data_IF_642319821995
#
_entry.id   IF_642319821995
#
_cell.length_a   1.000
_cell.length_b   1.000
_cell.length_c   1.000
_cell.angle_alpha   90.00
_cell.angle_beta   90.00
_cell.angle_gamma   90.00
#
_symmetry.space_group_name_H-M   'P 1'
#
loop_
_entity.id
_entity.type
_entity.pdbx_description
1 polymer ?
#
# COMPACT_ATOMS: atom_id res chain seq x y z
N UNK A 1 -11.40 55.78 -22.43
CA UNK A 1 -11.90 54.53 -22.94
C UNK A 1 -11.04 54.34 -22.58
N UNK A 2 -10.70 53.13 -21.32
CA UNK A 2 -9.76 51.86 -20.73
C UNK A 2 -10.63 50.64 -22.08
N UNK A 3 -9.44 50.06 -22.57
CA UNK A 3 -10.02 48.93 -23.88
C UNK A 3 -10.41 47.72 -23.02
N UNK A 4 -11.74 47.06 -24.23
CA UNK A 4 -12.27 46.08 -23.67
C UNK A 4 -11.35 44.68 -23.04
N UNK A 5 -9.93 44.97 -23.83
CA UNK A 5 -8.93 43.81 -23.86
C UNK A 5 -8.88 43.98 -21.83
N UNK A 6 -8.82 44.87 -21.43
CA UNK A 6 -8.32 45.14 -20.18
C UNK A 6 -9.30 44.22 -18.81
N UNK A 7 -10.80 44.53 -19.10
CA UNK A 7 -11.88 44.03 -18.93
C UNK A 7 -11.95 42.64 -18.79
N UNK A 8 -11.06 41.91 -20.08
CA UNK A 8 -11.67 40.74 -20.02
C UNK A 8 -10.32 39.79 -19.45
N UNK A 9 -9.26 40.56 -19.68
CA UNK A 9 -7.81 40.30 -18.52
C UNK A 9 -8.47 40.48 -16.68
N UNK A 10 -9.33 41.00 -16.24
CA UNK A 10 -9.57 40.82 -14.94
C UNK A 10 -10.71 39.90 -14.69
N UNK A 11 -11.42 39.76 -15.55
CA UNK A 11 -12.52 38.85 -15.33
C UNK A 11 -12.01 37.26 -15.28
N UNK A 12 -10.71 36.80 -15.78
CA UNK A 12 -10.16 35.56 -15.84
C UNK A 12 -9.34 35.67 -14.33
N UNK A 13 -9.10 36.61 -13.63
CA UNK A 13 -8.67 36.56 -12.01
C UNK A 13 -10.31 36.66 -11.14
N UNK A 14 -9.82 35.25 -10.40
CA UNK A 14 -10.63 35.17 -9.68
C UNK A 14 -11.89 34.75 -9.78
N UNK A 15 -12.33 33.78 -9.80
CA UNK A 15 -13.24 32.67 -10.06
C UNK A 15 -12.62 31.94 -8.04
N UNK A 16 -13.06 32.75 -7.56
CA UNK A 16 -13.12 32.06 -5.81
C UNK A 16 -14.17 31.30 -5.91
N UNK A 17 -13.94 29.96 -6.42
CA UNK A 17 -14.33 28.81 -5.92
C UNK A 17 -15.33 29.09 -4.68
N UNK A 18 -16.24 29.37 -4.74
CA UNK A 18 -17.73 29.20 -3.40
C UNK A 18 -17.39 27.68 -2.67
N UNK A 19 -17.55 27.71 -1.15
CA UNK A 19 -17.43 26.40 -0.77
C UNK A 19 -18.45 25.38 -1.74
N UNK A 20 -19.56 26.08 -2.19
CA UNK A 20 -20.44 24.82 -2.93
C UNK A 20 -20.38 24.07 -4.10
N UNK A 21 -19.02 25.07 -5.11
CA UNK A 21 -18.32 24.59 -6.24
C UNK A 21 -17.28 23.87 -5.69
N UNK A 22 -16.71 23.97 -4.56
CA UNK A 22 -16.04 22.99 -4.45
C UNK A 22 -16.31 21.72 -3.94
N UNK A 23 -17.13 21.59 -3.30
CA UNK A 23 -18.04 20.34 -3.01
C UNK A 23 -18.74 19.82 -4.04
N UNK A 24 -19.43 20.18 -5.17
CA UNK A 24 -19.36 19.82 -6.33
C UNK A 24 -18.67 19.01 -7.72
N UNK A 25 -17.38 19.93 -7.13
CA UNK A 25 -15.97 19.31 -7.64
C UNK A 25 -15.87 17.80 -6.95
N UNK A 26 -15.73 17.51 -5.72
CA UNK A 26 -14.84 16.79 -4.92
C UNK A 26 -16.00 15.30 -5.42
N UNK A 27 -17.60 15.71 -5.21
CA UNK A 27 -18.60 14.73 -5.71
C UNK A 27 -18.63 14.21 -7.32
N UNK A 28 -17.87 15.20 -8.33
CA UNK A 28 -17.76 14.46 -9.69
C UNK A 28 -16.55 13.43 -9.20
N UNK A 29 -15.23 13.95 -8.95
CA UNK A 29 -14.33 13.58 -8.74
C UNK A 29 -14.43 11.95 -8.04
N UNK A 30 -15.05 11.80 -6.81
CA UNK A 30 -15.21 10.94 -6.04
C UNK A 30 -16.45 9.70 -7.11
N UNK A 31 -17.37 10.26 -8.11
CA UNK A 31 -18.39 9.29 -9.51
C UNK A 31 -16.73 8.98 -10.10
N UNK A 32 -16.20 9.84 -10.40
CA UNK A 32 -15.18 9.52 -11.30
C UNK A 32 -14.06 8.41 -10.84
N UNK A 33 -13.32 8.03 -9.88
CA UNK A 33 -13.08 7.12 -8.98
C UNK A 33 -13.75 5.81 -9.19
N UNK A 34 -15.08 6.13 -8.31
CA UNK A 34 -16.34 4.69 -8.57
C UNK A 34 -16.38 4.26 -9.74
N UNK A 35 -16.39 4.78 -10.64
CA UNK A 35 -16.73 3.99 -11.88
C UNK A 35 -15.55 3.43 -12.25
N UNK A 36 -14.67 4.49 -12.35
CA UNK A 36 -13.64 3.56 -12.65
C UNK A 36 -13.10 2.33 -11.77
N UNK A 37 -12.67 2.51 -10.49
CA UNK A 37 -12.50 1.38 -9.71
C UNK A 37 -14.02 0.10 -9.90
N UNK A 38 -15.27 0.44 -10.16
CA UNK A 38 -16.30 -0.38 -10.59
C UNK A 38 -15.69 -1.05 -11.69
N UNK A 39 -14.91 -0.51 -13.16
CA UNK A 39 -14.92 -1.35 -14.11
C UNK A 39 -13.60 -2.00 -13.56
N UNK A 40 -12.53 -2.16 -13.06
CA UNK A 40 -11.63 -2.59 -12.34
C UNK A 40 -12.26 -4.16 -11.62
N UNK A 41 -13.27 -3.38 -10.90
CA UNK A 41 -13.37 -4.66 -9.80
C UNK A 41 -14.68 -5.64 -10.81
N UNK A 42 -15.24 -5.34 -11.90
CA UNK A 42 -15.80 -6.49 -12.66
C UNK A 42 -14.41 -6.84 -13.40
N UNK A 43 -13.71 -6.15 -14.08
CA UNK A 43 -12.97 -6.37 -14.68
C UNK A 43 -12.01 -8.19 -13.88
N UNK A 44 -11.37 -7.79 -12.72
CA UNK A 44 -11.08 -8.65 -11.84
C UNK A 44 -11.76 -9.91 -11.09
N UNK A 45 -13.57 -9.29 -11.27
CA UNK A 45 -14.39 -10.72 -10.88
C UNK A 45 -14.50 -12.00 -12.22
N UNK A 46 -14.44 -11.38 -13.04
CA UNK A 46 -14.38 -12.58 -14.55
C UNK A 46 -12.94 -13.08 -14.80
N UNK A 47 -11.73 -12.36 -14.04
CA UNK A 47 -10.44 -12.54 -14.06
C UNK A 47 -10.03 -13.68 -13.21
N UNK A 48 -10.65 -13.70 -12.45
CA UNK A 48 -10.40 -13.76 -10.60
C UNK A 48 -9.94 -15.40 -10.69
N UNK A 49 -10.71 -16.70 -11.24
CA UNK A 49 -10.19 -17.95 -11.72
C UNK A 49 -8.78 -17.92 -12.02
N UNK A 50 -8.53 -17.75 -13.00
CA UNK A 50 -6.88 -17.58 -13.08
C UNK A 50 -6.00 -16.62 -12.38
N UNK A 51 -6.72 -14.95 -11.84
CA UNK A 51 -5.68 -14.50 -11.04
C UNK A 51 -5.37 -14.98 -9.62
N UNK A 52 -6.78 -16.12 -8.95
CA UNK A 52 -6.47 -16.81 -7.90
C UNK A 52 -5.79 -17.71 -7.57
N UNK A 53 -5.04 -18.38 -8.73
CA UNK A 53 -4.66 -19.92 -8.97
C UNK A 53 -2.98 -18.89 -8.87
N UNK A 54 -3.14 -18.22 -9.79
CA UNK A 54 -1.68 -17.77 -10.22
C UNK A 54 -0.93 -16.91 -9.28
N UNK A 55 -1.80 -15.83 -9.21
CA UNK A 55 -1.46 -14.64 -8.22
C UNK A 55 -1.42 -15.17 -6.73
N UNK A 56 -2.66 -14.97 -6.28
CA UNK A 56 -2.91 -15.27 -5.04
C UNK A 56 -2.37 -16.56 -3.95
N UNK A 57 -2.81 -17.32 -4.62
CA UNK A 57 -2.35 -18.65 -4.06
C UNK A 57 -0.66 -19.00 -4.19
N UNK A 58 0.09 -18.25 -5.19
CA UNK A 58 1.34 -18.43 -5.81
C UNK A 58 2.60 -18.71 -4.29
N UNK A 59 2.24 -17.82 -3.08
CA UNK A 59 2.58 -17.75 -2.07
C UNK A 59 2.99 -19.04 -1.35
N UNK A 60 1.54 -19.70 -1.71
CA UNK A 60 1.58 -21.37 -0.94
C UNK A 60 1.89 -22.27 -1.52
N UNK A 61 2.65 -22.03 -2.80
CA UNK A 61 3.62 -23.22 -3.42
C UNK A 61 5.28 -22.71 -3.38
N UNK A 62 6.12 -24.07 -3.18
CA UNK A 62 7.30 -23.81 -3.05
C UNK A 62 8.12 -23.27 -3.66
N UNK A 63 7.26 -23.25 -4.92
CA UNK A 63 7.78 -22.95 -6.50
C UNK A 63 7.95 -21.50 -6.58
N UNK A 64 7.79 -20.32 -5.34
CA UNK A 64 7.87 -18.87 -4.99
C UNK A 64 9.08 -18.23 -5.07
N UNK A 65 9.23 -17.25 -6.12
CA UNK A 65 10.47 -16.90 -6.05
C UNK A 65 11.16 -16.72 -4.97
N UNK A 66 10.22 -16.03 -4.16
CA UNK A 66 10.83 -15.74 -2.51
C UNK A 66 11.62 -16.61 -1.56
N UNK A 67 10.80 -17.86 -1.93
CA UNK A 67 11.80 -19.51 -1.34
C UNK A 67 12.83 -19.70 -1.87
N UNK A 68 13.10 -19.44 -3.33
CA UNK A 68 14.47 -19.75 -4.21
C UNK A 68 15.96 -18.96 -3.51
N UNK A 69 15.29 -17.59 -3.15
CA UNK A 69 16.10 -16.83 -2.65
C UNK A 69 16.45 -16.90 -1.28
N UNK A 70 15.23 -17.15 -0.50
CA UNK A 70 15.40 -17.76 1.00
C UNK A 70 16.23 -18.80 0.91
N UNK A 71 16.21 -20.01 0.31
CA UNK A 71 16.99 -21.15 0.44
C UNK A 71 18.60 -20.73 -0.50
N UNK A 72 18.63 -19.84 -1.62
CA UNK A 72 20.09 -19.40 -1.69
C UNK A 72 21.11 -18.89 -0.77
N UNK A 73 19.82 -17.83 0.01
CA UNK A 73 20.31 -17.15 1.35
C UNK A 73 20.90 -18.09 2.39
N UNK A 74 20.24 -18.93 2.12
CA UNK A 74 20.44 -19.94 3.71
C UNK A 74 21.55 -20.83 3.32
N UNK A 75 21.78 -21.13 1.79
CA UNK A 75 23.24 -22.15 1.08
C UNK A 75 24.47 -21.11 1.52
N UNK A 76 24.30 -19.60 1.47
CA UNK A 76 25.10 -18.98 1.02
C UNK A 76 26.07 -18.57 2.13
N UNK A 77 25.28 -18.56 3.52
CA UNK A 77 25.50 -18.48 4.69
C UNK A 77 25.39 -19.31 5.79
N UNK A 78 25.94 -20.76 5.28
CA UNK A 78 25.66 -21.93 5.75
C UNK A 78 24.57 -22.14 7.02
N UNK A 79 23.55 -21.55 6.89
CA UNK A 79 22.62 -21.73 7.51
C UNK A 79 21.52 -23.14 7.74
N UNK A 80 21.90 -24.22 8.07
CA UNK A 80 21.31 -25.39 7.96
C UNK A 80 19.64 -25.43 8.93
N UNK A 81 19.21 -24.28 9.04
CA UNK A 81 18.26 -24.50 10.04
C UNK A 81 17.04 -24.78 8.52
N UNK A 82 15.74 -25.64 9.38
CA UNK A 82 14.60 -26.44 8.45
C UNK A 82 14.01 -24.66 7.93
N UNK A 83 14.11 -23.89 8.32
CA UNK A 83 13.06 -22.50 7.82
C UNK A 83 13.61 -21.96 6.30
N UNK A 84 14.89 -22.43 6.64
CA UNK A 84 15.99 -22.04 5.44
C UNK A 84 15.58 -23.54 4.00
N UNK A 85 15.90 -24.57 4.33
CA UNK A 85 15.99 -25.76 3.87
C UNK A 85 14.57 -26.49 3.13
N UNK A 86 13.49 -26.32 4.34
CA UNK A 86 12.60 -27.16 4.22
C UNK A 86 11.79 -27.07 3.05
N UNK A 87 10.76 -27.87 2.12
CA UNK A 87 9.72 -27.76 1.35
C UNK A 87 8.72 -27.02 1.89
N UNK A 88 8.05 -26.23 1.74
CA UNK A 88 7.39 -25.47 1.74
C UNK A 88 5.86 -25.68 1.11
N UNK A 89 4.85 -25.97 1.70
CA UNK A 89 3.18 -26.32 0.95
C UNK A 89 1.99 -26.12 1.97
N UNK A 90 1.54 -24.98 2.02
CA UNK A 90 0.31 -25.01 2.38
C UNK A 90 -1.00 -25.36 2.11
N UNK A 91 -1.56 -26.29 2.35
CA UNK A 91 -2.75 -26.95 1.99
C UNK A 91 -4.23 -26.22 3.19
N UNK A 92 -4.43 -25.09 2.46
CA UNK A 92 -5.28 -24.54 2.57
C UNK A 92 -6.81 -24.83 2.47
N UNK A 93 -7.69 -24.84 3.54
CA UNK A 93 -9.32 -25.66 3.98
C UNK A 93 -10.31 -24.33 3.87
N UNK A 94 -11.36 -25.11 3.06
CA UNK A 94 -12.70 -24.34 3.14
C UNK A 94 -13.59 -24.57 4.24
N UNK A 95 -13.89 -24.15 5.48
CA UNK A 95 -14.41 -24.28 6.40
C UNK A 95 -16.32 -24.03 6.33
N UNK A 96 -16.47 -22.70 5.52
CA UNK A 96 -17.48 -22.15 5.48
C UNK A 96 -18.37 -22.25 3.91
N UNK A 97 -19.17 -22.60 3.86
CA UNK A 97 -20.20 -23.14 2.82
C UNK A 97 -19.83 -21.58 1.97
N UNK A 98 -20.26 -20.55 1.99
CA UNK A 98 -20.14 -19.64 1.16
C UNK A 98 -18.90 -18.62 0.96
N UNK A 99 -17.72 -19.04 1.61
CA UNK A 99 -16.55 -18.61 2.18
C UNK A 99 -15.75 -18.13 0.09
N UNK A 100 -16.06 -19.05 -0.29
CA UNK A 100 -15.43 -18.86 -2.12
C UNK A 100 -15.76 -17.89 -2.59
N UNK A 101 -17.44 -17.69 -2.67
CA UNK A 101 -18.09 -16.72 -3.51
C UNK A 101 -17.61 -15.05 -2.13
N UNK A 102 -17.41 -15.34 -0.97
CA UNK A 102 -17.36 -13.81 -0.72
C UNK A 102 -15.73 -13.65 -0.69
N UNK A 103 -15.24 -14.72 -0.71
CA UNK A 103 -13.47 -14.32 -1.31
C UNK A 103 -13.00 -13.66 -2.36
N UNK A 104 -13.83 -14.60 -3.44
CA UNK A 104 -13.67 -14.08 -4.76
C UNK A 104 -14.26 -12.23 -5.14
N UNK A 105 -15.29 -12.09 -4.33
CA UNK A 105 -15.71 -10.69 -4.49
C UNK A 105 -14.80 -9.60 -3.82
N UNK A 106 -14.20 -10.25 -2.49
CA UNK A 106 -13.37 -9.17 -1.66
C UNK A 106 -12.20 -9.22 -2.34
N UNK A 107 -11.67 -10.32 -3.00
CA UNK A 107 -10.45 -9.80 -3.13
C UNK A 107 -10.41 -9.65 -4.66
N UNK A 108 -11.66 -9.43 -5.68
CA UNK A 108 -11.67 -8.82 -6.38
C UNK A 108 -12.04 -7.10 -6.44
N UNK A 109 -12.53 -6.98 -5.25
CA UNK A 109 -12.61 -5.51 -4.90
C UNK A 109 -11.16 -5.28 -4.22
N UNK A 110 -10.27 -5.56 -3.41
CA UNK A 110 -9.32 -5.42 -3.15
C UNK A 110 -8.46 -5.05 -4.20
N UNK A 111 -8.22 -5.87 -5.19
CA UNK A 111 -7.18 -5.82 -6.26
C UNK A 111 -7.61 -4.87 -7.25
N UNK A 112 -8.91 -4.67 -7.30
CA UNK A 112 -9.62 -3.19 -8.14
C UNK A 112 -8.69 -1.74 -7.35
N UNK A 113 -9.31 -1.96 -6.21
CA UNK A 113 -8.67 -0.76 -5.61
C UNK A 113 -7.31 -0.75 -5.67
N UNK A 114 -6.35 -1.30 -5.85
CA UNK A 114 -4.87 -1.36 -5.69
C UNK A 114 -4.62 -0.90 -7.15
N UNK A 115 -4.86 -1.32 -8.12
CA UNK A 115 -4.99 -0.99 -9.56
C UNK A 115 -5.33 0.42 -9.75
N UNK A 116 -6.79 0.90 -9.22
CA UNK A 116 -7.02 1.91 -9.35
C UNK A 116 -6.26 3.11 -8.48
N UNK A 117 -5.28 3.00 -7.77
CA UNK A 117 -4.49 4.15 -6.80
C UNK A 117 -4.00 4.83 -7.64
N UNK A 118 -3.52 4.40 -8.95
CA UNK A 118 -2.49 5.71 -9.57
C UNK A 118 -3.83 6.64 -10.36
N UNK A 119 -4.94 6.08 -10.95
CA UNK A 119 -6.10 6.94 -11.20
C UNK A 119 -6.28 7.87 -9.67
N UNK A 120 -6.62 7.00 -8.99
CA UNK A 120 -7.23 7.91 -7.88
C UNK A 120 -6.38 9.48 -7.48
N UNK A 121 -4.77 9.06 -7.02
CA UNK A 121 -3.93 9.90 -7.22
C UNK A 121 -3.56 11.27 -8.71
N UNK A 122 -4.38 10.61 -9.40
CA UNK A 122 -4.21 11.39 -10.67
C UNK A 122 -5.60 12.41 -10.60
N UNK A 123 -6.92 12.07 -9.96
CA UNK A 123 -8.06 12.85 -9.64
C UNK A 123 -7.77 13.61 -8.08
N UNK A 124 -7.01 13.26 -7.49
CA UNK A 124 -6.86 13.98 -6.02
C UNK A 124 -5.53 15.01 -6.79
N UNK A 125 -4.78 15.11 -7.59
CA UNK A 125 -3.80 15.93 -8.26
C UNK A 125 -4.64 17.18 -8.62
N UNK A 126 -5.77 16.76 -9.89
CA UNK A 126 -6.79 17.35 -10.30
C UNK A 126 -7.24 18.09 -9.60
N UNK A 127 -8.05 17.92 -8.78
CA UNK A 127 -8.69 18.12 -7.48
C UNK A 127 -7.97 19.38 -6.93
N UNK A 128 -6.66 18.94 -6.51
CA UNK A 128 -5.89 19.76 -5.31
C UNK A 128 -5.37 21.18 -6.37
N UNK A 129 -4.96 20.54 -7.50
CA UNK A 129 -4.09 21.54 -8.62
C UNK A 129 -4.46 22.89 -8.60
N UNK A 130 -6.04 23.25 -8.61
CA UNK A 130 -6.88 24.86 -8.91
C UNK A 130 -6.01 25.62 -7.78
N UNK A 131 -6.46 24.89 -6.28
CA UNK A 131 -5.81 25.61 -4.84
C UNK A 131 -4.25 25.59 -4.76
N UNK A 132 -3.61 25.36 -5.81
CA UNK A 132 -1.83 25.51 -5.47
C UNK A 132 -1.77 26.84 -6.52
N UNK A 133 -0.35 27.20 -5.89
CA UNK A 133 0.63 28.39 -6.37
C UNK A 133 0.94 27.86 -7.75
N UNK A 134 1.31 28.21 -8.84
CA UNK A 134 2.29 28.06 -9.91
C UNK A 134 3.43 27.14 -9.69
N UNK A 135 4.48 27.90 -8.57
CA UNK A 135 5.38 27.42 -8.52
C UNK A 135 5.18 26.30 -7.37
N UNK A 136 4.00 25.60 -7.04
CA UNK A 136 3.83 24.45 -6.41
C UNK A 136 3.11 23.58 -6.98
N UNK A 137 2.60 23.72 -8.24
CA UNK A 137 1.98 22.85 -9.03
C UNK A 137 2.81 21.81 -9.36
N UNK A 138 3.70 21.84 -9.69
CA UNK A 138 5.38 21.18 -10.03
C UNK A 138 5.85 20.34 -9.30
N UNK A 139 6.07 20.54 -8.28
CA UNK A 139 6.62 19.89 -7.13
C UNK A 139 5.30 19.00 -6.58
N UNK A 140 4.36 19.10 -6.57
CA UNK A 140 3.27 17.97 -6.12
C UNK A 140 2.98 17.39 -7.23
N UNK A 141 2.67 17.47 -8.62
CA UNK A 141 2.84 16.39 -9.74
C UNK A 141 3.88 15.92 -9.54
N UNK A 142 4.73 16.07 -9.46
CA UNK A 142 6.47 15.25 -8.88
C UNK A 142 6.15 13.95 -8.12
N UNK A 143 5.53 14.69 -6.93
CA UNK A 143 5.32 13.92 -5.63
C UNK A 143 4.00 12.55 -5.59
N UNK A 144 2.85 13.29 -6.57
CA UNK A 144 1.75 12.28 -7.03
C UNK A 144 2.26 11.05 -7.18
N UNK A 145 3.33 11.36 -8.60
CA UNK A 145 4.06 10.73 -9.87
C UNK A 145 4.62 9.85 -8.82
N UNK A 146 6.07 10.23 -7.60
CA UNK A 146 6.78 9.29 -7.00
C UNK A 146 5.59 8.47 -5.84
N UNK A 147 4.68 9.22 -5.24
CA UNK A 147 3.83 8.61 -5.10
C UNK A 147 3.19 7.02 -5.22
N UNK A 148 2.94 7.20 -6.73
CA UNK A 148 2.02 5.68 -7.08
C UNK A 148 3.73 4.90 -7.20
N UNK A 149 4.75 5.19 -7.88
CA UNK A 149 5.68 4.39 -7.97
C UNK A 149 5.67 3.53 -6.30
N UNK A 150 6.19 4.61 -5.52
CA UNK A 150 6.15 3.84 -3.87
C UNK A 150 5.43 3.50 -3.45
N UNK A 151 3.83 3.58 -3.97
CA UNK A 151 2.69 2.78 -3.60
C UNK A 151 3.01 1.43 -4.09
N UNK A 152 3.29 1.21 -5.65
CA UNK A 152 3.20 -0.22 -5.71
C UNK A 152 4.89 -0.76 -5.26
N UNK A 153 5.50 -0.06 -5.33
CA UNK A 153 7.04 -0.59 -4.43
C UNK A 153 6.51 -1.37 -3.32
N UNK A 154 5.64 -0.75 -2.41
CA UNK A 154 5.05 -1.49 -1.29
C UNK A 154 4.33 -2.15 -1.40
N UNK A 155 3.08 -2.46 -2.15
CA UNK A 155 2.41 -3.75 -2.56
C UNK A 155 3.43 -4.57 -2.95
N UNK A 156 4.68 -4.75 -3.77
CA UNK A 156 5.68 -5.77 -4.64
C UNK A 156 6.03 -5.90 -2.80
N UNK A 157 7.01 -5.14 -2.12
CA UNK A 157 7.32 -5.87 -0.66
C UNK A 157 6.20 -6.39 -0.26
N UNK A 158 5.08 -6.02 0.20
CA UNK A 158 4.25 -6.56 0.84
C UNK A 158 3.71 -8.25 -0.10
N UNK A 159 3.76 -8.59 -1.42
CA UNK A 159 3.49 -10.04 -1.99
C UNK A 159 4.59 -10.31 -1.89
N UNK A 160 5.30 -9.96 -2.35
CA UNK A 160 6.83 -11.00 -2.33
C UNK A 160 7.75 -11.30 -1.44
N UNK A 161 7.80 -10.63 -0.36
CA UNK A 161 8.78 -10.42 0.76
C UNK A 161 8.11 -10.91 2.35
N UNK A 162 7.43 -9.69 2.38
CA UNK A 162 6.22 -9.62 3.77
C UNK A 162 5.59 -10.82 3.93
N UNK A 163 5.01 -10.97 2.92
CA UNK A 163 3.59 -12.03 2.96
C UNK A 163 4.04 -13.58 2.80
N UNK A 164 5.06 -13.74 2.34
CA UNK A 164 5.73 -15.09 2.37
C UNK A 164 6.27 -15.69 3.48
N UNK A 165 6.80 -14.78 3.78
CA UNK A 165 7.69 -14.52 5.41
C UNK A 165 6.98 -14.65 6.39
N UNK A 166 5.65 -13.91 6.78
CA UNK A 166 4.79 -14.28 7.64
C UNK A 166 3.99 -15.41 7.13
N UNK A 167 3.62 -15.91 6.34
CA UNK A 167 2.87 -17.19 6.08
C UNK A 167 3.44 -18.71 6.26
N UNK A 168 4.81 -18.45 6.16
CA UNK A 168 6.15 -19.67 6.56
C UNK A 168 6.25 -19.22 7.96
N UNK A 169 6.12 -18.48 8.57
CA UNK A 169 6.84 -18.86 10.29
C UNK A 169 5.50 -18.62 10.71
N UNK A 170 4.06 -18.75 10.59
CA UNK A 170 2.88 -18.59 10.92
C UNK A 170 2.41 -20.26 11.17
N UNK A 171 2.78 -20.73 9.40
CA UNK A 171 2.15 -22.16 9.12
C UNK A 171 3.17 -23.39 9.59
N UNK A 172 4.32 -22.71 9.86
CA UNK A 172 5.58 -23.62 10.74
C UNK A 172 5.81 -23.61 12.19
N UNK A 173 4.41 -22.86 12.83
CA UNK A 173 4.88 -22.67 14.07
C UNK A 173 3.65 -23.74 14.80
N UNK A 174 4.59 -24.62 15.73
CA UNK A 174 4.12 -25.73 16.43
C UNK A 174 3.42 -25.29 17.74
N UNK A 175 2.90 -25.19 18.36
CA UNK A 175 2.83 -25.07 19.60
C UNK A 175 2.41 -26.57 20.50
N UNK A 176 2.30 -27.71 19.81
CA UNK A 176 2.27 -29.53 20.28
C UNK A 176 2.22 -30.25 18.79
N UNK A 177 2.96 -31.01 18.56
CA UNK A 177 2.48 -32.12 17.88
C UNK A 177 1.39 -33.24 17.28
N UNK A 178 0.74 -32.98 18.56
CA UNK A 178 -0.76 -33.39 19.07
C UNK A 178 -1.98 -32.62 18.04
N UNK A 179 -1.37 -31.55 17.32
CA UNK A 179 -2.41 -30.22 16.84
C UNK A 179 -1.91 -30.06 15.32
N UNK A 180 -2.93 -30.33 14.60
CA UNK A 180 -2.50 -30.02 13.41
C UNK A 180 -2.69 -28.96 12.74
N UNK A 181 -1.68 -28.04 12.30
CA UNK A 181 -1.67 -26.72 12.01
C UNK A 181 -2.91 -26.62 10.95
N UNK A 182 -4.02 -26.11 10.21
CA UNK A 182 -5.08 -26.14 9.54
C UNK A 182 -4.87 -24.42 9.17
N UNK A 183 -4.83 -24.33 8.06
CA UNK A 183 -5.28 -22.56 7.62
C UNK A 183 -6.47 -22.45 6.83
N UNK A 184 -7.55 -21.75 7.62
CA UNK A 184 -8.78 -21.66 6.49
C UNK A 184 -8.29 -20.56 5.10
N UNK A 185 -9.35 -20.96 4.41
CA UNK A 185 -9.05 -20.08 3.14
C UNK A 185 -9.20 -18.22 3.52
N UNK A 186 -10.19 -18.58 4.41
CA UNK A 186 -10.69 -16.92 4.66
C UNK A 186 -9.46 -15.91 5.39
N UNK A 187 -9.54 -16.64 6.08
CA UNK A 187 -8.02 -16.36 7.20
C UNK A 187 -6.51 -15.92 6.67
N UNK A 188 -6.35 -16.51 5.42
CA UNK A 188 -5.26 -16.59 4.39
C UNK A 188 -5.77 -15.11 3.63
N UNK A 189 -7.12 -14.83 2.87
CA UNK A 189 -6.76 -14.15 1.86
C UNK A 189 -7.06 -12.62 2.97
N UNK A 190 -7.39 -12.70 4.62
CA UNK A 190 -7.58 -11.63 4.77
C UNK A 190 -6.30 -10.97 5.17
N UNK A 191 -5.42 -11.79 5.61
CA UNK A 191 -4.04 -11.73 6.13
C UNK A 191 -3.56 -11.07 4.80
N UNK A 192 -3.34 -11.67 3.70
CA UNK A 192 -2.80 -11.36 2.39
C UNK A 192 -3.67 -10.02 2.06
N UNK A 193 -4.37 -9.79 1.92
CA UNK A 193 -5.31 -8.50 1.34
C UNK A 193 -4.65 -7.35 2.11
N UNK A 194 -4.84 -7.68 3.49
CA UNK A 194 -4.46 -6.59 4.60
C UNK A 194 -2.99 -6.40 4.79
N UNK A 195 -1.82 -7.12 4.71
CA UNK A 195 -0.30 -7.09 4.59
C UNK A 195 -0.47 -6.25 3.16
N UNK A 196 -0.62 -6.30 2.06
CA UNK A 196 -0.36 -6.06 1.02
C UNK A 196 -0.97 -4.90 0.43
N UNK A 197 -2.18 -4.72 1.02
CA UNK A 197 -2.76 -3.44 0.82
C UNK A 197 -2.38 -2.26 1.46
N UNK A 198 -2.04 -2.76 2.78
CA UNK A 198 -1.60 -1.76 3.97
C UNK A 198 0.47 -1.63 3.73
N UNK A 199 1.13 -2.25 3.53
CA UNK A 199 2.07 -2.30 2.62
C UNK A 199 2.54 -1.18 1.81
N UNK A 200 1.44 -1.04 1.20
CA UNK A 200 1.33 0.08 -0.09
C UNK A 200 1.00 1.41 0.23
N UNK A 201 -0.07 0.97 1.01
CA UNK A 201 -0.63 2.29 2.11
C UNK A 201 0.57 3.19 2.93
N UNK A 202 1.29 2.09 3.53
CA UNK A 202 2.56 2.60 4.38
C UNK A 202 3.79 3.48 3.64
N UNK A 203 4.33 2.68 2.24
CA UNK A 203 4.70 3.15 1.55
C UNK A 203 4.33 4.69 1.03
N UNK A 204 3.00 5.74 1.43
CA UNK A 204 2.70 6.38 1.10
C UNK A 204 3.50 7.49 2.00
N UNK A 205 3.51 6.88 3.22
CA UNK A 205 3.77 7.86 4.72
C UNK A 205 5.26 9.18 4.12
N UNK A 206 5.93 8.96 3.73
CA UNK A 206 6.76 9.59 2.87
C UNK A 206 6.48 10.77 2.47
N UNK A 207 5.68 11.00 1.35
CA UNK A 207 4.84 11.56 0.36
C UNK A 207 3.65 12.37 1.41
N UNK A 208 3.07 11.66 1.97
CA UNK A 208 1.90 12.74 3.00
C UNK A 208 3.12 13.45 3.64
N UNK A 209 4.29 12.90 4.32
CA UNK A 209 4.85 13.61 5.02
C UNK A 209 5.80 14.93 4.32
N UNK A 210 5.88 14.68 2.69
CA UNK A 210 6.62 15.89 2.35
C UNK A 210 5.54 17.08 2.01
N UNK A 211 4.37 16.52 1.68
CA UNK A 211 3.10 17.32 1.24
C UNK A 211 2.76 18.21 2.22
N UNK A 212 2.60 17.69 3.50
CA UNK A 212 2.67 18.92 4.70
C UNK A 212 3.46 19.68 4.94
N UNK A 213 4.63 18.96 4.58
CA UNK A 213 6.56 20.13 4.78
C UNK A 213 5.88 21.13 3.83
N UNK A 214 5.18 20.91 2.22
CA UNK A 214 5.13 21.52 1.41
C UNK A 214 4.21 23.09 1.93
N UNK A 215 3.17 22.28 2.73
CA UNK A 215 1.83 22.85 3.29
C UNK A 215 2.32 23.93 4.20
N UNK A 216 4.01 23.96 4.76
CA UNK A 216 4.27 24.17 5.78
C UNK A 216 3.66 23.81 7.46
N UNK A 217 3.14 22.77 7.18
CA UNK A 217 2.42 22.39 8.70
C UNK A 217 3.46 21.27 9.17
N UNK A 218 4.48 20.77 8.68
CA UNK A 218 6.04 20.17 9.17
C UNK A 218 7.18 20.87 9.40
N UNK A 219 7.71 21.15 9.73
CA UNK A 219 8.97 21.63 9.89
C UNK A 219 10.22 20.70 9.81
N UNK A 220 11.16 21.04 8.75
CA UNK A 220 12.32 20.03 9.15
C UNK A 220 12.99 20.05 10.35
N UNK A 221 13.04 21.37 11.41
CA UNK A 221 13.45 20.84 12.50
C UNK A 221 12.87 20.02 13.47
N UNK A 222 11.07 19.81 13.27
CA UNK A 222 10.31 18.97 14.19
C UNK A 222 10.60 17.42 13.60
N UNK A 223 10.98 17.14 12.44
CA UNK A 223 11.07 15.79 12.29
C UNK A 223 12.75 15.45 12.35
N UNK A 224 13.44 16.31 12.78
CA UNK A 224 14.69 15.70 13.34
C UNK A 224 14.91 15.60 14.63
N UNK A 225 14.04 16.21 15.33
CA UNK A 225 13.76 16.65 17.05
C UNK A 225 12.83 14.58 17.38
N UNK A 226 11.94 14.50 16.56
CA UNK A 226 11.16 13.84 16.69
C UNK A 226 11.79 12.18 16.23
N UNK A 227 12.80 11.82 15.64
CA UNK A 227 13.71 10.92 14.65
C UNK A 227 13.44 9.73 15.53
N UNK A 228 13.46 9.82 16.83
CA UNK A 228 13.35 8.94 18.08
C UNK A 228 11.87 8.34 18.05
N UNK A 229 11.06 9.22 18.13
CA UNK A 229 9.70 8.92 18.26
C UNK A 229 9.23 8.21 16.75
N UNK A 230 9.83 8.47 15.61
CA UNK A 230 8.98 7.76 14.69
C UNK A 230 9.38 6.70 14.48
N UNK A 231 10.47 5.34 14.89
CA UNK A 231 10.42 4.47 15.74
C UNK A 231 9.42 3.81 15.88
N UNK A 232 8.98 4.46 17.05
CA UNK A 232 7.43 4.24 17.93
C UNK A 232 6.32 4.24 16.78
N UNK A 233 5.86 5.17 16.05
CA UNK A 233 4.87 5.16 15.68
C UNK A 233 5.14 4.31 14.51
N UNK A 234 5.97 3.56 13.78
CA UNK A 234 6.62 2.88 12.68
C UNK A 234 6.22 1.84 13.49
N UNK A 235 6.36 1.28 14.55
CA UNK A 235 5.87 0.24 15.25
C UNK A 235 4.51 -0.10 15.76
N UNK A 236 4.20 1.28 16.34
CA UNK A 236 2.54 1.10 16.34
C UNK A 236 1.46 1.12 14.62
N UNK A 237 2.71 1.45 13.77
CA UNK A 237 1.40 1.52 12.47
C UNK A 237 1.66 0.12 11.98
N UNK A 238 2.87 -0.39 11.96
CA UNK A 238 3.29 -1.93 12.02
C UNK A 238 2.36 -2.92 12.68
N UNK A 239 2.01 -2.49 14.14
CA UNK A 239 0.88 -3.57 14.75
C UNK A 239 -0.49 -2.96 14.39
N UNK A 240 -0.79 -1.78 13.46
CA UNK A 240 -2.01 -1.52 13.05
C UNK A 240 -2.26 -2.36 11.45
N UNK A 241 -1.25 -2.32 10.96
CA UNK A 241 -1.13 -3.00 9.74
C UNK A 241 -0.99 -5.00 10.04
N UNK A 242 -0.51 -5.36 10.37
CA UNK A 242 -0.57 -6.91 11.06
C UNK A 242 -1.12 -7.21 11.68
N UNK A 243 -2.68 -8.10 11.35
CA UNK A 243 -4.03 -8.45 12.01
C UNK A 243 -3.55 -9.65 12.89
N UNK A 244 -2.40 -10.23 12.75
CA UNK A 244 -1.97 -11.36 13.16
C UNK A 244 -1.54 -10.91 14.97
N UNK A 245 -1.24 -9.69 14.98
CA UNK A 245 -0.38 -9.05 16.20
C UNK A 245 0.58 -9.78 16.59
N UNK A 246 1.41 -10.89 16.24
CA UNK A 246 2.17 -11.47 16.64
C UNK A 246 3.58 -11.00 16.37
N UNK A 247 4.89 -11.03 17.49
CA UNK A 247 6.46 -10.20 17.38
C UNK A 247 6.54 -10.31 15.91
N UNK A 248 6.74 -11.67 15.26
CA UNK A 248 7.64 -12.02 14.13
C UNK A 248 7.14 -10.89 13.13
N UNK A 249 5.64 -11.15 12.90
CA UNK A 249 5.12 -10.28 11.55
C UNK A 249 5.59 -8.78 12.01
N UNK A 250 4.98 -8.42 12.82
CA UNK A 250 5.41 -7.12 13.70
C UNK A 250 6.63 -6.68 13.14
N UNK A 251 7.75 -7.54 13.47
CA UNK A 251 9.31 -6.76 13.27
C UNK A 251 9.88 -6.88 11.25
N UNK A 252 8.53 -8.01 10.85
CA UNK A 252 9.46 -8.41 9.58
C UNK A 252 8.57 -6.81 8.86
N UNK A 253 7.34 -6.12 8.95
CA UNK A 253 6.87 -5.17 8.24
C UNK A 253 7.53 -3.72 9.31
N UNK A 254 8.06 -3.85 10.22
CA UNK A 254 8.43 -2.65 10.91
C UNK A 254 10.13 -2.46 9.95
N UNK A 255 10.80 -3.28 9.60
CA UNK A 255 12.07 -3.12 8.66
C UNK A 255 12.08 -2.22 7.49
N UNK A 256 11.07 -2.76 6.28
CA UNK A 256 10.57 -1.78 5.48
C UNK A 256 10.52 -0.37 5.76
N UNK A 257 9.39 -0.22 6.33
CA UNK A 257 8.86 0.76 7.07
C UNK A 257 10.05 1.84 8.17
N UNK A 258 10.66 1.08 8.61
CA UNK A 258 12.26 1.87 9.10
C UNK A 258 12.97 2.66 8.18
N UNK A 259 13.65 1.49 7.35
CA UNK A 259 14.26 1.76 6.41
C UNK A 259 13.94 3.00 5.48
N UNK A 260 12.41 3.06 4.53
CA UNK A 260 11.85 3.96 3.89
C UNK A 260 11.99 5.55 4.30
N UNK A 261 11.25 5.23 6.08
CA UNK A 261 11.80 6.51 7.04
C UNK A 261 12.96 7.20 7.03
N UNK A 262 13.94 6.50 7.26
CA UNK A 262 15.47 7.02 7.17
C UNK A 262 15.96 7.21 5.87
N UNK A 263 15.47 6.82 5.02
CA UNK A 263 15.87 7.51 3.73
C UNK A 263 15.02 8.38 3.24
N UNK A 264 13.95 8.74 3.74
CA UNK A 264 13.05 9.99 3.69
C UNK A 264 13.55 11.57 4.51
N UNK A 265 14.36 10.49 5.52
CA UNK A 265 14.81 12.37 6.73
C UNK A 265 16.01 12.50 6.05
N UNK A 266 17.18 11.61 5.29
CA UNK A 266 18.23 11.85 4.56
C UNK A 266 17.83 12.88 3.27
N UNK A 267 17.30 12.69 2.58
CA UNK A 267 16.58 13.17 1.27
C UNK A 267 16.34 14.59 1.48
N UNK A 268 15.30 14.82 3.11
CA UNK A 268 14.73 16.04 3.46
C UNK A 268 15.91 16.47 4.03
N UNK A 269 17.32 16.22 4.20
CA UNK A 269 18.13 17.12 4.86
C UNK A 269 19.23 18.23 3.72
N UNK A 270 19.01 17.60 2.54
CA UNK A 270 19.84 17.46 1.31
C UNK A 270 19.49 18.49 0.44
N UNK A 271 17.85 18.85 0.92
CA UNK A 271 17.23 20.10 -0.62
C UNK A 271 16.84 20.77 0.90
#
# INVERSE_FOLDING_TARGET
KPSSAASDVYKRQDKELTFWDHLDELRRVLFRVLGVWFVFAVGYFIAMPWLFDNVVLAPCHNDFIFYDVLRYVGKTFNLNDEFFTQQFHVKLININLAAPFFVHMSTAFWMSVVTATPYIFFEIWRFISPALYPNERRGVKKALCIGTVMFFLGVLLGYFMVYPLTLRFLSTYELSAAIENQISLNSYIDNFMMLVLCMGLAFELPLVTWLLSLLGLVHKSFLRKYRRHALVIIVIVAAIITPTGDPFTLTVVSIPLYLLCESVSYTHLTL
#
